data_IF_968339925347
#
_entry.id   IF_968339925347
#
_cell.length_a   1.000
_cell.length_b   1.000
_cell.length_c   1.000
_cell.angle_alpha   90.00
_cell.angle_beta   90.00
_cell.angle_gamma   90.00
#
_symmetry.space_group_name_H-M   'P 1'
#
loop_
_entity.id
_entity.type
_entity.pdbx_description
1 polymer ?
#
# COMPACT_ATOMS: atom_id res chain seq x y z
N UNK A 1 19.13 3.52 5.90
CA UNK A 1 18.90 2.84 3.75
C UNK A 1 20.37 1.96 4.11
N UNK A 2 19.63 1.19 3.75
CA UNK A 2 20.46 0.17 3.17
C UNK A 2 20.75 0.15 1.23
N UNK A 3 22.18 0.60 0.92
CA UNK A 3 22.78 1.04 -0.40
C UNK A 3 22.35 0.00 -1.63
N UNK A 4 21.44 0.52 -2.36
CA UNK A 4 20.95 -0.08 -3.29
C UNK A 4 21.83 0.09 -4.77
N UNK A 5 22.67 -0.66 -5.62
CA UNK A 5 23.35 -0.32 -6.88
C UNK A 5 22.01 -0.56 -7.72
N UNK A 6 21.65 0.11 -8.94
CA UNK A 6 20.58 -0.18 -9.77
C UNK A 6 20.84 0.21 -11.28
N UNK A 7 20.64 -0.30 -12.27
CA UNK A 7 20.46 0.11 -14.16
C UNK A 7 19.60 0.87 -13.87
N UNK A 8 20.15 1.96 -14.53
CA UNK A 8 19.15 2.76 -15.53
C UNK A 8 19.47 2.68 -16.72
N UNK A 9 18.36 3.08 -17.44
CA UNK A 9 18.66 3.71 -19.07
C UNK A 9 19.19 4.74 -18.67
N UNK A 10 19.53 5.45 -20.18
CA UNK A 10 20.26 6.79 -20.59
C UNK A 10 18.69 7.41 -20.22
N UNK A 11 17.58 7.30 -20.57
CA UNK A 11 16.34 8.09 -20.84
C UNK A 11 16.04 8.44 -19.12
N UNK A 12 16.10 7.11 -18.60
CA UNK A 12 15.78 7.25 -17.22
C UNK A 12 16.53 8.00 -16.21
N UNK A 13 18.21 7.76 -16.77
CA UNK A 13 18.88 8.77 -15.57
C UNK A 13 18.46 10.71 -16.59
N UNK A 14 18.39 10.65 -17.90
CA UNK A 14 18.15 12.18 -18.05
C UNK A 14 16.52 12.68 -17.23
N UNK A 15 15.85 11.61 -17.21
CA UNK A 15 14.41 11.88 -16.42
C UNK A 15 14.99 12.62 -15.28
N UNK A 16 15.73 11.61 -13.96
CA UNK A 16 15.77 11.66 -12.86
C UNK A 16 16.79 13.37 -12.73
N UNK A 17 17.58 13.69 -13.93
CA UNK A 17 17.85 14.30 -13.36
C UNK A 17 17.36 15.61 -13.80
N UNK A 18 16.33 16.16 -15.09
CA UNK A 18 15.44 16.85 -15.14
C UNK A 18 14.48 17.25 -14.03
N UNK A 19 14.01 16.14 -13.73
CA UNK A 19 12.97 16.23 -12.10
C UNK A 19 13.50 16.58 -10.75
N UNK A 20 15.02 15.79 -10.74
CA UNK A 20 16.14 16.83 -9.49
C UNK A 20 16.10 18.17 -9.65
N UNK A 21 16.01 19.04 -11.08
CA UNK A 21 16.25 20.42 -10.62
C UNK A 21 15.15 20.66 -10.58
N UNK A 22 13.93 20.34 -11.18
CA UNK A 22 12.46 20.69 -11.25
C UNK A 22 11.89 21.03 -9.55
N UNK A 23 12.64 20.01 -9.10
CA UNK A 23 11.84 20.11 -7.76
C UNK A 23 12.81 20.03 -6.63
N UNK A 24 14.51 20.39 -6.86
CA UNK A 24 14.98 20.31 -5.55
C UNK A 24 15.49 19.14 -4.76
N UNK A 25 14.56 18.03 -5.21
CA UNK A 25 15.20 16.62 -4.23
C UNK A 25 16.36 16.46 -4.64
N UNK A 26 17.38 15.51 -3.87
CA UNK A 26 18.13 14.56 -4.52
C UNK A 26 17.93 13.45 -5.34
N UNK A 27 18.25 12.65 -6.35
CA UNK A 27 18.05 11.68 -7.77
C UNK A 27 17.49 10.51 -6.26
N UNK A 28 18.37 10.33 -5.36
CA UNK A 28 17.94 9.11 -4.28
C UNK A 28 16.51 9.06 -3.72
N UNK A 29 16.03 10.74 -3.25
CA UNK A 29 15.10 10.80 -3.01
C UNK A 29 13.43 10.48 -4.18
N UNK A 30 14.29 11.10 -5.26
CA UNK A 30 13.06 10.78 -6.39
C UNK A 30 12.65 9.30 -6.30
N UNK A 31 14.00 8.52 -6.13
CA UNK A 31 13.28 7.21 -6.55
C UNK A 31 13.08 6.59 -5.57
N UNK A 32 13.43 7.06 -3.91
CA UNK A 32 12.42 6.87 -3.08
C UNK A 32 11.41 6.58 -3.30
N UNK A 33 10.68 8.04 -3.57
CA UNK A 33 9.60 8.66 -3.30
C UNK A 33 8.41 7.80 -4.33
N UNK A 34 9.26 7.26 -5.72
CA UNK A 34 8.83 6.56 -6.88
C UNK A 34 8.83 5.11 -6.14
N UNK A 35 9.40 4.59 -5.52
CA UNK A 35 9.52 2.92 -5.10
C UNK A 35 8.05 3.03 -4.04
N UNK A 36 8.38 3.89 -2.67
CA UNK A 36 7.59 3.63 -1.71
C UNK A 36 5.73 4.29 -2.24
N UNK A 37 5.85 4.84 -3.17
CA UNK A 37 4.27 5.19 -4.31
C UNK A 37 3.83 3.83 -4.70
N UNK A 38 4.90 3.31 -5.97
CA UNK A 38 4.86 1.63 -5.81
C UNK A 38 4.13 0.47 -5.35
N UNK A 39 5.01 0.89 -4.16
CA UNK A 39 4.97 -0.29 -3.25
C UNK A 39 3.25 0.08 -2.01
N UNK A 40 3.35 1.09 -1.69
CA UNK A 40 2.06 1.36 -1.57
C UNK A 40 0.60 1.28 -2.60
N UNK A 41 0.86 1.44 -3.46
CA UNK A 41 -0.19 0.68 -4.68
C UNK A 41 -0.13 -0.77 -5.04
N UNK A 42 0.56 -1.86 -4.55
CA UNK A 42 0.86 -3.03 -4.48
C UNK A 42 0.13 -3.56 -3.50
N UNK A 43 0.75 -2.77 -2.29
CA UNK A 43 0.18 -3.56 -1.10
C UNK A 43 -1.59 -3.11 -0.75
N UNK A 44 -2.13 -2.08 -1.74
CA UNK A 44 -3.17 -1.83 -1.44
C UNK A 44 -4.65 -2.31 -2.39
N UNK A 45 -4.02 -3.68 -3.13
CA UNK A 45 -4.04 -4.23 -4.60
C UNK A 45 -4.16 -5.18 -3.94
N UNK A 46 -3.74 -6.10 -3.17
CA UNK A 46 -3.14 -7.13 -2.39
C UNK A 46 -4.00 -7.02 -1.20
N UNK A 47 -4.68 -6.32 -0.87
CA UNK A 47 -5.06 -5.97 0.21
C UNK A 47 -6.54 -5.97 -0.07
N UNK A 48 -6.66 -5.53 -1.35
CA UNK A 48 -8.33 -5.24 -1.97
C UNK A 48 -8.43 -6.80 -2.50
N UNK A 49 -7.29 -7.50 -2.90
CA UNK A 49 -7.50 -8.75 -3.72
C UNK A 49 -7.81 -9.89 -2.51
N UNK A 50 -7.05 -10.13 -1.33
CA UNK A 50 -7.31 -10.65 -0.17
C UNK A 50 -8.64 -10.14 0.32
N UNK A 51 -9.38 -9.17 0.67
CA UNK A 51 -10.75 -9.12 0.84
C UNK A 51 -11.83 -9.71 -0.24
N UNK A 52 -11.75 -9.29 -1.58
CA UNK A 52 -12.44 -9.79 -1.98
C UNK A 52 -12.34 -11.75 -2.24
N UNK A 53 -11.17 -12.70 -1.74
CA UNK A 53 -11.42 -13.72 -1.79
C UNK A 53 -12.28 -14.22 -0.11
N UNK A 54 -11.92 -13.38 0.86
CA UNK A 54 -12.60 -13.51 1.88
C UNK A 54 -14.38 -13.26 1.89
N UNK A 55 -14.72 -12.87 0.73
CA UNK A 55 -16.14 -12.53 0.66
C UNK A 55 -17.16 -13.43 0.57
N UNK A 56 -17.77 -13.63 1.40
CA UNK A 56 -18.73 -14.77 2.18
C UNK A 56 -18.25 -15.68 3.01
N UNK A 57 -17.07 -15.35 3.35
CA UNK A 57 -16.72 -16.69 4.22
C UNK A 57 -17.47 -16.64 5.66
N UNK A 58 -18.45 -16.20 6.49
CA UNK A 58 -19.19 -16.19 6.92
C UNK A 58 -20.48 -16.29 6.35
N UNK A 59 -21.05 -16.71 5.50
CA UNK A 59 -22.36 -16.60 4.41
C UNK A 59 -22.93 -18.20 5.21
N UNK A 60 -23.82 -18.20 5.67
CA UNK A 60 -24.26 -19.67 5.78
C UNK A 60 -24.14 -20.28 6.97
N UNK A 61 -23.19 -20.13 7.39
CA UNK A 61 -22.64 -20.00 9.06
C UNK A 61 -23.55 -20.06 10.06
N UNK A 62 -23.94 -21.10 10.88
CA UNK A 62 -24.79 -20.97 12.27
C UNK A 62 -24.59 -20.78 13.56
N UNK A 63 -22.92 -20.72 13.60
CA UNK A 63 -22.70 -21.09 14.78
C UNK A 63 -21.78 -19.36 14.79
N UNK A 64 -22.19 -18.52 14.58
CA UNK A 64 -22.44 -17.17 14.73
C UNK A 64 -22.93 -16.69 15.63
N UNK A 65 -22.26 -16.06 17.24
CA UNK A 65 -22.70 -15.42 17.79
C UNK A 65 -24.02 -14.25 17.12
N UNK A 66 -24.51 -13.80 17.75
CA UNK A 66 -25.78 -12.62 17.72
C UNK A 66 -24.68 -11.51 17.19
N UNK A 67 -24.24 -11.18 16.14
CA UNK A 67 -23.48 -10.39 15.64
C UNK A 67 -23.76 -8.59 16.03
N UNK A 68 -25.35 -8.33 16.37
CA UNK A 68 -25.92 -7.13 16.83
C UNK A 68 -25.56 -6.68 18.04
N UNK A 69 -25.71 -7.78 19.19
CA UNK A 69 -25.61 -7.98 20.30
C UNK A 69 -23.88 -7.19 20.71
N UNK A 70 -23.19 -8.22 19.96
CA UNK A 70 -21.81 -7.90 20.14
C UNK A 70 -21.16 -6.78 19.90
N UNK A 71 -21.80 -6.29 18.47
CA UNK A 71 -21.50 -4.75 18.33
C UNK A 71 -21.92 -3.70 18.84
N UNK A 72 -23.51 -4.03 20.01
CA UNK A 72 -23.84 -2.58 20.82
C UNK A 72 -22.76 -3.09 21.86
N UNK A 73 -22.08 -4.01 22.20
CA UNK A 73 -21.08 -3.97 23.85
C UNK A 73 -19.88 -3.22 23.40
N UNK A 74 -19.29 -3.24 22.52
CA UNK A 74 -18.05 -3.19 21.70
C UNK A 74 -18.40 -1.25 21.72
N UNK A 75 -19.23 -0.97 21.51
CA UNK A 75 -20.02 0.68 21.59
C UNK A 75 -20.19 0.92 23.04
N UNK A 76 -20.14 0.18 23.66
CA UNK A 76 -20.06 1.07 25.46
C UNK A 76 -19.26 0.61 26.42
N UNK A 77 -18.00 0.25 25.57
CA UNK A 77 -16.83 0.30 26.32
C UNK A 77 -15.53 1.11 25.93
N UNK A 78 -16.39 2.49 24.54
CA UNK A 78 -15.42 3.57 24.49
C UNK A 78 -16.31 4.36 25.34
#
# INVERSE_FOLDING_TARGET
MVRTQIYLTEREQKALRSMSSLTGKSRSELIREALDTMIGRLETTERLVLMRRGRGIWKGRRDLPDVRKLRLEFERSM
#
